data_IF_637989209396
#
_entry.id   IF_637989209396
#
_cell.length_a   1.000
_cell.length_b   1.000
_cell.length_c   1.000
_cell.angle_alpha   90.00
_cell.angle_beta   90.00
_cell.angle_gamma   90.00
#
_symmetry.space_group_name_H-M   'P 1'
#
loop_
_entity.id
_entity.type
_entity.pdbx_description
1 polymer ?
#
# COMPACT_ATOMS: atom_id res chain seq x y z
N UNK A 1 -2.98 -0.37 11.73
CA UNK A 1 -4.10 0.38 10.80
C UNK A 1 -4.98 -0.54 10.44
N UNK A 2 -6.45 -0.34 9.88
CA UNK A 2 -7.11 -0.85 8.84
C UNK A 2 -7.64 0.09 8.17
N UNK A 3 -7.25 -0.69 6.83
CA UNK A 3 -7.48 -0.32 5.31
C UNK A 3 -8.33 -1.63 4.89
N UNK A 4 -9.42 -0.64 3.55
CA UNK A 4 -9.91 -1.38 2.93
C UNK A 4 -9.65 -1.14 1.50
N UNK A 5 -9.08 -2.22 0.68
CA UNK A 5 -8.97 -2.24 -0.84
C UNK A 5 -9.90 -2.37 -1.43
N UNK A 6 -10.81 -1.58 -2.37
CA UNK A 6 -12.02 -2.38 -3.35
C UNK A 6 -11.50 -1.23 -4.58
N UNK A 7 -12.29 -2.23 -5.32
CA UNK A 7 -12.74 -2.03 -6.37
C UNK A 7 -14.52 -1.83 -7.29
N UNK A 8 -14.63 -1.66 -8.25
CA UNK A 8 -16.26 -1.42 -8.79
C UNK A 8 -16.28 -1.48 -10.00
N UNK A 9 -17.80 -2.52 -10.71
CA UNK A 9 -17.65 -2.59 -11.98
C UNK A 9 -19.12 -1.65 -12.04
N UNK A 10 -19.05 -1.32 -13.55
CA UNK A 10 -20.54 -0.16 -13.48
C UNK A 10 -21.22 -0.05 -15.00
N UNK A 11 -21.98 0.05 -15.18
CA UNK A 11 -22.83 0.13 -16.55
C UNK A 11 -22.47 1.55 -17.49
N UNK A 12 -21.17 2.07 -16.99
CA UNK A 12 -20.62 3.05 -18.01
C UNK A 12 -19.60 4.14 -17.07
N UNK A 13 -19.35 5.07 -17.24
CA UNK A 13 -18.21 5.84 -17.29
C UNK A 13 -18.54 7.23 -16.24
N UNK A 14 -19.73 7.35 -15.91
CA UNK A 14 -20.00 8.49 -15.38
C UNK A 14 -21.34 8.33 -14.66
N UNK A 15 -21.57 8.32 -13.03
CA UNK A 15 -22.67 8.47 -12.46
C UNK A 15 -23.53 9.64 -12.60
N UNK A 16 -22.86 10.71 -13.34
CA UNK A 16 -23.75 11.86 -13.91
C UNK A 16 -24.57 11.78 -15.02
N UNK A 17 -24.04 11.08 -15.22
CA UNK A 17 -25.18 10.45 -17.20
C UNK A 17 -25.76 9.16 -16.56
N UNK A 18 -26.20 8.98 -15.48
CA UNK A 18 -27.05 7.88 -15.19
C UNK A 18 -26.51 6.23 -14.64
N UNK A 19 -24.91 6.77 -15.19
CA UNK A 19 -24.37 5.34 -14.96
C UNK A 19 -24.64 4.21 -13.59
N UNK A 20 -24.63 3.12 -13.67
CA UNK A 20 -24.81 2.29 -12.40
C UNK A 20 -23.81 1.88 -12.00
N UNK A 21 -23.40 1.19 -10.56
CA UNK A 21 -22.71 0.38 -10.23
C UNK A 21 -23.21 -0.24 -10.20
N UNK A 22 -22.39 -1.99 -10.66
CA UNK A 22 -23.40 -3.28 -10.56
C UNK A 22 -22.56 -4.29 -9.97
N UNK A 23 -21.47 -4.04 -9.31
CA UNK A 23 -20.45 -5.02 -7.99
C UNK A 23 -19.30 -4.11 -7.83
N UNK A 24 -19.28 -4.15 -6.51
CA UNK A 24 -18.16 -4.23 -5.96
C UNK A 24 -17.89 -5.09 -4.91
N UNK A 25 -16.01 -5.52 -5.07
CA UNK A 25 -15.39 -5.97 -3.63
C UNK A 25 -14.82 -5.54 -3.35
N UNK A 26 -14.48 -5.62 -2.07
CA UNK A 26 -13.68 -5.03 -1.02
C UNK A 26 -13.02 -6.44 -0.40
N UNK A 27 -11.42 -5.73 0.16
CA UNK A 27 -10.95 -6.35 0.72
C UNK A 27 -10.42 -5.56 1.98
N UNK A 28 -10.19 -6.66 2.97
CA UNK A 28 -9.86 -5.83 4.57
C UNK A 28 -8.19 -6.36 4.35
N UNK A 29 -7.59 -4.92 5.02
CA UNK A 29 -5.67 -5.36 5.32
C UNK A 29 -5.98 -4.80 6.43
N UNK A 30 -4.84 -5.13 7.59
CA UNK A 30 -4.51 -4.82 8.43
C UNK A 30 -2.84 -4.30 8.50
N UNK A 31 -2.57 -3.66 8.97
CA UNK A 31 -1.06 -3.45 8.67
C UNK A 31 -0.42 -3.63 7.69
N UNK A 32 -0.64 -3.74 6.58
CA UNK A 32 -0.41 -4.25 5.51
C UNK A 32 -0.48 -5.84 5.04
N UNK A 33 -1.08 -6.55 5.93
CA UNK A 33 -1.67 -7.90 5.67
C UNK A 33 -3.30 -7.95 5.52
N UNK A 34 -3.31 -8.63 4.69
CA UNK A 34 -4.76 -9.36 4.10
C UNK A 34 -5.45 -10.04 5.62
N UNK A 35 -7.02 -9.57 5.98
CA UNK A 35 -7.14 -10.32 7.37
C UNK A 35 -7.32 -11.15 6.32
N UNK A 36 -8.07 -12.22 4.96
CA UNK A 36 -9.14 -12.66 4.58
C UNK A 36 -10.61 -12.41 4.17
N UNK A 37 -10.84 -11.29 5.88
CA UNK A 37 -12.45 -10.79 4.93
C UNK A 37 -12.67 -9.79 4.06
N UNK A 38 -13.50 -10.25 3.66
CA UNK A 38 -14.46 -10.13 2.33
C UNK A 38 -15.26 -9.12 2.02
N UNK A 39 -15.49 -8.04 1.08
CA UNK A 39 -17.18 -8.06 1.13
C UNK A 39 -17.01 -7.79 0.08
N UNK A 40 -18.20 -8.65 -0.86
CA UNK A 40 -18.97 -9.05 -2.19
C UNK A 40 -19.83 -8.89 -2.85
N UNK A 41 -20.29 -7.69 -3.43
CA UNK A 41 -22.11 -7.86 -3.53
C UNK A 41 -22.20 -7.44 -5.11
N UNK A 42 -23.17 -7.70 -6.07
CA UNK A 42 -23.61 -7.40 -7.23
C UNK A 42 -24.84 -6.80 -7.14
N UNK A 43 -25.31 -5.78 -7.87
CA UNK A 43 -26.44 -5.24 -7.79
C UNK A 43 -26.96 -5.07 -8.91
N UNK A 44 -28.59 -4.82 -9.06
CA UNK A 44 -29.49 -4.21 -10.17
C UNK A 44 -29.25 -3.27 -10.55
N UNK A 45 -29.14 -2.94 -11.58
CA UNK A 45 -28.32 -1.52 -12.30
C UNK A 45 -30.04 -0.25 -12.57
N UNK A 46 -30.99 -1.01 -12.21
CA UNK A 46 -32.34 -0.58 -12.76
C UNK A 46 -32.45 0.43 -14.26
N UNK A 47 -31.35 -0.57 -14.86
CA UNK A 47 -30.87 0.21 -16.72
C UNK A 47 -30.68 -1.07 -17.44
N UNK A 48 -30.69 -0.65 -18.55
CA UNK A 48 -30.05 -1.51 -19.62
C UNK A 48 -28.80 -2.05 -19.32
N UNK A 49 -27.38 -3.02 -19.49
CA UNK A 49 -26.86 -3.21 -19.84
C UNK A 49 -25.73 -3.15 -20.86
N UNK A 50 -24.78 -1.94 -20.92
CA UNK A 50 -24.43 -1.18 -22.21
C UNK A 50 -23.32 -2.94 -22.98
N UNK A 51 -23.14 -3.11 -23.78
CA UNK A 51 -22.85 -4.38 -24.31
C UNK A 51 -21.21 -3.77 -24.22
N UNK A 52 -20.27 -2.63 -24.38
CA UNK A 52 -19.19 -2.10 -23.81
C UNK A 52 -18.80 -2.62 -22.66
N UNK A 53 -19.87 -2.12 -21.53
CA UNK A 53 -19.65 -2.70 -20.13
C UNK A 53 -19.42 -3.87 -20.06
N UNK A 54 -20.54 -4.59 -20.46
CA UNK A 54 -20.73 -6.29 -20.08
C UNK A 54 -19.41 -6.76 -21.11
N UNK A 55 -19.18 -6.45 -22.38
CA UNK A 55 -17.45 -7.15 -22.84
C UNK A 55 -16.10 -6.97 -21.86
N UNK A 56 -16.49 -5.79 -20.54
CA UNK A 56 -15.21 -5.81 -19.99
C UNK A 56 -15.52 -6.44 -18.50
N UNK A 57 -16.54 -6.41 -18.25
CA UNK A 57 -16.63 -7.29 -16.77
C UNK A 57 -17.49 -8.24 -16.84
N UNK A 58 -18.79 -8.54 -17.86
CA UNK A 58 -18.91 -10.07 -18.10
C UNK A 58 -20.47 -9.81 -17.34
N UNK A 59 -20.69 -9.42 -16.83
CA UNK A 59 -22.34 -9.36 -15.78
C UNK A 59 -22.98 -8.69 -17.42
N UNK A 60 -24.23 -9.65 -17.48
CA UNK A 60 -25.01 -9.72 -18.30
C UNK A 60 -26.30 -8.73 -17.10
N UNK A 61 -26.99 -8.18 -18.06
CA UNK A 61 -28.55 -7.78 -17.43
C UNK A 61 -29.33 -8.91 -17.26
N UNK A 62 -29.01 -10.03 -17.26
CA UNK A 62 -29.58 -11.23 -17.18
C UNK A 62 -29.16 -11.43 -16.01
N UNK A 63 -27.52 -12.01 -15.60
CA UNK A 63 -27.19 -12.08 -14.61
C UNK A 63 -27.85 -10.91 -13.45
N UNK A 64 -27.97 -10.10 -13.78
CA UNK A 64 -27.70 -9.03 -12.52
C UNK A 64 -29.92 -8.86 -12.09
N UNK A 65 -30.43 -9.42 -12.98
CA UNK A 65 -31.86 -9.37 -13.04
C UNK A 65 -32.66 -9.76 -11.55
N UNK A 66 -32.14 -10.93 -10.93
CA UNK A 66 -32.24 -11.33 -9.69
C UNK A 66 -31.42 -10.31 -8.25
N UNK A 67 -30.55 -9.40 -8.69
CA UNK A 67 -29.77 -9.24 -7.99
C UNK A 67 -30.68 -8.14 -6.83
N UNK A 68 -29.93 -7.69 -5.88
CA UNK A 68 -30.61 -6.93 -4.86
C UNK A 68 -30.41 -5.26 -5.57
N UNK A 69 -31.37 -4.00 -5.41
CA UNK A 69 -30.86 -2.88 -5.51
C UNK A 69 -29.97 -2.42 -4.26
N UNK A 70 -29.07 -1.46 -5.45
CA UNK A 70 -27.81 -0.95 -3.76
C UNK A 70 -28.45 -0.66 -2.64
N UNK A 71 -29.21 -0.08 -2.62
CA UNK A 71 -29.80 0.21 -1.33
C UNK A 71 -30.78 -0.64 -0.79
N UNK A 72 -30.51 -1.69 -0.50
CA UNK A 72 -30.85 -2.79 -0.16
C UNK A 72 -30.05 -3.81 0.79
N UNK A 73 -28.61 -3.28 0.04
CA UNK A 73 -27.71 -4.13 0.85
C UNK A 73 -26.57 -2.99 1.35
N UNK A 74 -26.76 -1.84 1.10
CA UNK A 74 -25.93 -0.36 1.51
C UNK A 74 -25.39 -0.48 2.97
N UNK A 75 -26.66 -1.00 4.24
CA UNK A 75 -26.03 -1.31 5.05
C UNK A 75 -24.57 -2.30 5.85
N UNK A 76 -24.96 -2.86 5.03
CA UNK A 76 -23.81 -4.71 4.98
C UNK A 76 -22.68 -3.85 4.54
N UNK A 77 -22.88 -3.18 3.02
CA UNK A 77 -21.32 -2.13 2.96
C UNK A 77 -21.20 -1.15 3.85
N UNK A 78 -21.51 -0.14 4.39
CA UNK A 78 -21.37 0.90 5.41
C UNK A 78 -20.86 -0.21 6.46
N UNK A 79 -21.24 -1.14 7.45
CA UNK A 79 -20.77 -2.19 8.13
C UNK A 79 -19.69 -2.54 7.52
N UNK A 80 -19.21 -2.97 6.87
CA UNK A 80 -17.86 -3.78 6.42
C UNK A 80 -16.90 -2.53 6.29
N UNK A 81 -16.93 -1.27 5.47
CA UNK A 81 -15.77 -0.34 5.21
C UNK A 81 -16.11 0.64 6.26
N UNK A 82 -16.82 1.00 7.56
CA UNK A 82 -16.78 1.50 8.79
C UNK A 82 -16.23 2.83 8.19
N UNK A 83 -15.15 3.50 9.47
CA UNK A 83 -14.49 4.81 9.51
C UNK A 83 -13.01 4.59 8.43
N UNK A 84 -12.97 3.08 7.89
CA UNK A 84 -11.34 3.10 7.82
C UNK A 84 -11.03 4.28 6.31
N UNK A 85 -9.94 4.16 5.81
CA UNK A 85 -9.16 4.68 4.63
C UNK A 85 -9.42 3.52 3.54
N UNK A 86 -10.03 4.35 2.75
CA UNK A 86 -10.66 3.37 1.24
C UNK A 86 -9.57 3.60 0.06
N UNK A 87 -8.92 2.53 -0.23
CA UNK A 87 -8.33 2.44 -1.76
C UNK A 87 -8.47 1.88 -2.60
N UNK A 88 -8.18 2.73 -3.74
CA UNK A 88 -8.80 2.49 -4.87
C UNK A 88 -7.79 2.46 -6.16
N UNK A 89 -7.81 1.77 -7.29
CA UNK A 89 -6.86 2.29 -8.52
C UNK A 89 -7.71 3.24 -9.52
N UNK A 90 -7.19 4.34 -9.63
CA UNK A 90 -7.57 5.61 -9.72
C UNK A 90 -9.07 5.77 -9.12
N UNK A 91 -9.16 6.19 -8.18
CA UNK A 91 -9.55 6.37 -6.90
C UNK A 91 -10.93 7.11 -7.09
N UNK A 92 -10.94 8.26 -7.56
CA UNK A 92 -12.08 9.32 -7.91
C UNK A 92 -13.34 8.59 -8.60
N UNK A 93 -12.62 7.43 -9.77
CA UNK A 93 -13.87 6.69 -10.51
C UNK A 93 -14.69 5.97 -9.54
N UNK A 94 -14.20 5.02 -8.79
CA UNK A 94 -14.64 4.66 -7.74
C UNK A 94 -15.48 5.37 -6.93
N UNK A 95 -14.89 5.94 -6.13
CA UNK A 95 -15.30 7.09 -5.50
C UNK A 95 -16.73 7.72 -5.83
N UNK A 96 -16.81 7.91 -7.21
CA UNK A 96 -17.84 9.38 -8.05
C UNK A 96 -19.07 7.96 -8.20
N UNK A 97 -19.05 6.41 -8.29
CA UNK A 97 -19.76 6.12 -8.22
C UNK A 97 -20.36 5.22 -6.78
N UNK A 98 -19.66 5.13 -5.87
CA UNK A 98 -19.77 4.81 -4.79
C UNK A 98 -21.06 6.11 -4.12
N UNK A 99 -20.23 6.94 -4.05
CA UNK A 99 -20.54 8.02 -3.53
C UNK A 99 -22.54 8.78 -4.17
N UNK A 100 -22.25 8.33 -5.10
CA UNK A 100 -23.66 8.52 -6.14
C UNK A 100 -24.82 7.87 -5.56
N UNK A 101 -24.22 6.59 -5.35
CA UNK A 101 -25.52 5.46 -5.19
C UNK A 101 -25.35 5.48 -3.74
N UNK A 102 -24.11 6.09 -2.47
CA UNK A 102 -25.40 6.61 -1.14
C UNK A 102 -25.77 7.36 -0.96
N UNK A 103 -25.94 8.32 -2.07
CA UNK A 103 -26.84 9.58 -2.40
C UNK A 103 -28.22 9.47 -2.65
N UNK A 104 -28.16 8.66 -3.69
CA UNK A 104 -29.28 7.86 -4.49
C UNK A 104 -30.22 7.27 -3.30
N UNK A 105 -29.20 6.58 -2.40
CA UNK A 105 -29.81 5.55 -1.50
C UNK A 105 -30.28 6.52 0.32
N UNK A 106 -30.07 8.12 -0.06
CA UNK A 106 -30.44 8.71 1.25
C UNK A 106 -29.25 8.31 2.36
N UNK A 107 -28.13 8.02 1.81
CA UNK A 107 -27.11 7.56 3.03
C UNK A 107 -25.85 8.82 2.72
N UNK A 108 -25.00 9.22 3.74
CA UNK A 108 -23.69 10.57 3.86
C UNK A 108 -23.19 9.33 3.08
N UNK A 109 -22.48 10.40 2.12
CA UNK A 109 -21.57 10.22 1.35
C UNK A 109 -20.15 9.69 1.70
N UNK A 110 -19.15 8.90 1.29
CA UNK A 110 -17.93 8.96 2.08
C UNK A 110 -16.87 10.18 1.66
N UNK A 111 -16.38 10.62 2.86
CA UNK A 111 -15.70 11.62 2.86
C UNK A 111 -14.05 11.10 1.73
N UNK A 112 -13.70 12.04 0.63
CA UNK A 112 -12.55 12.15 0.06
C UNK A 112 -11.30 11.78 0.76
N UNK A 113 -11.55 12.82 2.13
CA UNK A 113 -10.32 12.80 2.75
C UNK A 113 -9.46 11.37 3.04
N UNK A 114 -10.82 10.26 3.29
CA UNK A 114 -10.57 9.03 3.39
C UNK A 114 -9.93 8.08 2.13
N UNK A 115 -9.59 8.66 1.37
CA UNK A 115 -9.31 8.19 -0.23
C UNK A 115 -7.90 8.16 -0.40
N UNK A 116 -7.60 7.22 -0.89
CA UNK A 116 -6.20 6.74 -1.37
C UNK A 116 -6.27 5.74 -2.87
N UNK A 117 -5.24 7.08 -3.40
CA UNK A 117 -5.04 6.17 -5.04
C UNK A 117 -4.11 5.22 -4.83
N UNK A 118 -3.90 4.30 -5.38
CA UNK A 118 -2.67 3.66 -5.82
C UNK A 118 -1.99 3.63 -7.06
N UNK A 119 -2.82 4.86 -7.86
CA UNK A 119 -2.31 5.21 -9.62
C UNK A 119 -1.58 6.52 -9.35
N UNK A 120 -2.03 7.48 -7.88
CA UNK A 120 -1.15 8.67 -7.86
C UNK A 120 0.14 8.02 -7.07
N UNK A 121 0.16 7.33 -6.61
CA UNK A 121 1.52 6.70 -5.62
C UNK A 121 2.25 6.04 -6.71
N UNK A 122 1.44 4.60 -7.86
CA UNK A 122 2.18 4.44 -8.70
C UNK A 122 3.06 5.61 -9.49
N UNK A 123 2.37 6.31 -10.12
CA UNK A 123 3.14 7.64 -10.43
C UNK A 123 4.02 8.12 -10.13
N UNK A 124 4.09 8.93 -8.86
CA UNK A 124 5.34 9.19 -8.21
C UNK A 124 6.41 8.17 -7.98
N UNK A 125 6.34 6.84 -7.81
CA UNK A 125 7.04 5.92 -7.72
C UNK A 125 7.57 5.38 -9.11
N UNK A 126 7.02 5.14 -10.30
CA UNK A 126 7.38 4.92 -11.42
C UNK A 126 7.32 6.17 -12.44
N UNK A 127 7.74 7.50 -12.57
CA UNK A 127 7.50 8.02 -13.47
C UNK A 127 7.62 7.92 -15.07
N UNK A 128 6.79 8.04 -15.79
CA UNK A 128 7.45 7.75 -16.99
C UNK A 128 6.35 6.20 -17.97
N UNK A 129 6.08 5.49 -16.46
CA UNK A 129 5.84 3.80 -17.00
C UNK A 129 4.97 4.38 -17.35
N UNK A 130 3.87 2.64 -17.56
CA UNK A 130 2.90 2.37 -18.08
C UNK A 130 2.05 1.96 -16.49
N UNK A 131 1.15 2.68 -15.92
CA UNK A 131 0.25 2.86 -14.64
C UNK A 131 -0.97 2.09 -13.99
N UNK A 132 -1.55 1.44 -15.25
CA UNK A 132 -2.48 0.18 -15.38
C UNK A 132 -2.31 -0.94 -14.83
N UNK A 133 -3.58 -1.70 -13.80
CA UNK A 133 -3.60 -2.52 -12.96
C UNK A 133 -2.52 -3.56 -13.41
N UNK A 134 -2.59 -4.05 -14.65
CA UNK A 134 -2.09 -5.09 -15.15
C UNK A 134 -0.58 -4.96 -15.46
N UNK A 135 -0.73 -3.69 -15.97
CA UNK A 135 1.12 -2.90 -16.08
C UNK A 135 2.02 -3.06 -14.95
N UNK A 136 1.38 -2.95 -13.47
CA UNK A 136 2.03 -2.79 -12.27
C UNK A 136 2.17 -4.25 -11.64
N UNK A 137 0.74 -4.88 -11.73
CA UNK A 137 0.92 -6.84 -11.28
C UNK A 137 1.98 -7.23 -12.15
N UNK A 138 2.35 -7.08 -13.45
CA UNK A 138 3.44 -7.08 -13.71
C UNK A 138 5.13 -6.92 -13.95
N UNK A 139 4.89 -5.64 -13.27
CA UNK A 139 6.15 -5.32 -12.77
C UNK A 139 6.67 -5.97 -11.14
N UNK A 140 5.73 -6.17 -10.40
CA UNK A 140 6.03 -6.71 -9.14
C UNK A 140 5.60 -7.91 -9.27
N UNK A 141 5.26 -8.93 -9.99
CA UNK A 141 5.31 -10.11 -10.04
C UNK A 141 4.27 -10.62 -9.49
N UNK A 142 3.36 -9.65 -9.18
CA UNK A 142 1.72 -10.72 -8.92
C UNK A 142 1.22 -11.34 -10.13
N UNK A 143 0.90 -12.94 -9.24
CA UNK A 143 0.33 -13.74 -10.40
C UNK A 143 -1.53 -13.13 -10.95
N UNK A 144 -1.79 -12.64 -12.04
CA UNK A 144 -3.13 -12.93 -12.20
C UNK A 144 -3.67 -13.82 -13.42
N UNK A 145 -3.08 -15.02 -13.33
CA UNK A 145 -3.57 -15.99 -14.10
C UNK A 145 -5.00 -16.32 -13.95
N UNK A 146 -5.76 -16.36 -13.00
CA UNK A 146 -7.34 -16.24 -12.47
C UNK A 146 -7.72 -15.19 -13.33
N UNK A 147 -6.90 -14.07 -13.68
CA UNK A 147 -8.00 -12.91 -14.22
C UNK A 147 -7.84 -13.18 -15.95
N UNK A 148 -9.43 -13.20 -15.83
CA UNK A 148 -9.99 -13.74 -17.28
C UNK A 148 -10.62 -12.52 -17.87
N UNK A 149 -11.32 -12.02 -16.72
CA UNK A 149 -11.93 -10.77 -17.41
C UNK A 149 -12.24 -9.80 -15.64
N UNK A 150 -12.05 -8.37 -16.08
CA UNK A 150 -12.58 -7.74 -14.70
C UNK A 150 -13.54 -8.29 -14.16
N UNK A 151 -13.40 -8.47 -12.53
CA UNK A 151 -14.62 -8.30 -11.55
C UNK A 151 -13.66 -7.66 -10.23
N UNK A 152 -14.96 -7.01 -9.50
CA UNK A 152 -14.71 -6.08 -8.23
C UNK A 152 -13.99 -7.05 -7.08
N UNK A 153 -14.08 -7.90 -6.36
CA UNK A 153 -13.41 -8.78 -6.16
C UNK A 153 -12.13 -9.26 -6.17
N UNK A 154 -11.83 -9.75 -7.39
CA UNK A 154 -10.63 -10.63 -8.17
C UNK A 154 -9.84 -8.84 -7.87
N UNK A 155 -10.14 -7.87 -8.85
CA UNK A 155 -9.20 -6.88 -8.95
C UNK A 155 -9.09 -6.25 -7.62
N UNK A 156 -9.98 -5.92 -6.48
CA UNK A 156 -9.37 -5.40 -5.20
C UNK A 156 -8.41 -6.55 -4.60
N UNK A 157 -8.19 -7.81 -5.07
CA UNK A 157 -7.37 -8.55 -4.14
C UNK A 157 -6.14 -8.52 -4.89
N UNK A 158 -6.01 -8.11 -6.23
CA UNK A 158 -4.97 -7.98 -6.64
C UNK A 158 -4.28 -6.37 -6.31
N UNK A 159 -5.06 -6.04 -6.17
CA UNK A 159 -5.04 -4.64 -5.68
C UNK A 159 -4.33 -4.21 -4.68
N UNK A 160 -4.79 -5.05 -3.62
CA UNK A 160 -4.36 -5.42 -2.07
C UNK A 160 -3.08 -5.73 -2.03
N UNK A 161 -2.59 -6.80 -2.70
CA UNK A 161 -1.40 -7.02 -2.94
C UNK A 161 -0.32 -5.89 -3.64
N UNK A 162 -1.00 -5.27 -4.52
CA UNK A 162 -0.25 -4.18 -5.35
C UNK A 162 -0.12 -3.41 -4.42
N UNK A 163 -0.83 -2.91 -3.72
CA UNK A 163 -0.94 -1.50 -2.37
C UNK A 163 0.31 -1.87 -1.48
N UNK A 164 0.30 -3.03 -0.79
CA UNK A 164 1.85 -3.42 -0.27
C UNK A 164 2.73 -3.24 -1.10
N UNK A 165 3.12 -3.58 -2.25
CA UNK A 165 3.98 -3.40 -2.94
C UNK A 165 4.41 -2.12 -3.25
N UNK A 166 3.64 -1.70 -3.83
CA UNK A 166 3.61 0.32 -3.77
C UNK A 166 3.96 1.12 -2.44
N UNK A 167 3.86 0.46 -1.50
CA UNK A 167 3.81 0.99 0.08
C UNK A 167 5.31 0.80 0.88
N UNK A 168 6.02 -0.36 -0.08
CA UNK A 168 7.51 -0.43 0.56
C UNK A 168 7.11 -2.25 1.31
N UNK A 169 6.57 -2.76 0.57
CA UNK A 169 6.19 -4.19 1.00
C UNK A 169 5.75 -4.32 2.38
N UNK A 170 5.82 -5.75 2.94
CA UNK A 170 5.43 -6.25 4.07
C UNK A 170 6.65 -5.66 5.32
N UNK A 171 7.69 -5.59 4.60
CA UNK A 171 8.69 -4.79 5.25
C UNK A 171 8.37 -3.59 6.14
N UNK A 172 7.79 -3.25 7.14
CA UNK A 172 8.16 -1.58 7.33
C UNK A 172 9.57 -1.11 7.72
N UNK A 173 10.08 -0.31 6.62
CA UNK A 173 11.22 0.51 6.60
C UNK A 173 11.47 0.65 7.92
N UNK A 174 13.07 0.50 8.72
CA UNK A 174 13.31 1.04 9.54
C UNK A 174 13.70 2.29 8.89
N UNK A 175 12.36 3.43 9.52
CA UNK A 175 12.74 4.60 9.36
C UNK A 175 13.39 5.86 9.77
N UNK A 176 14.69 4.96 10.01
CA UNK A 176 15.72 5.90 10.64
C UNK A 176 16.54 7.52 9.66
N UNK A 177 15.96 7.44 8.43
CA UNK A 177 16.45 8.45 7.55
C UNK A 177 15.05 9.53 7.11
N UNK A 178 13.87 9.28 7.91
CA UNK A 178 12.62 10.07 7.27
C UNK A 178 12.19 10.77 8.41
N UNK A 179 12.63 11.18 9.39
CA UNK A 179 12.40 12.41 10.58
C UNK A 179 12.59 13.86 9.67
N UNK A 180 13.72 13.36 9.21
CA UNK A 180 14.11 15.17 9.01
C UNK A 180 13.55 15.69 7.64
N UNK A 181 12.81 14.42 6.48
CA UNK A 181 12.48 15.43 5.12
C UNK A 181 10.97 15.93 5.56
N UNK A 182 10.05 15.06 6.09
CA UNK A 182 8.58 15.51 6.41
C UNK A 182 8.91 17.32 7.22
N UNK A 183 10.15 17.54 8.00
CA UNK A 183 9.89 18.78 8.62
C UNK A 183 10.58 19.85 7.32
N UNK A 184 11.21 19.56 6.52
CA UNK A 184 11.86 20.68 5.59
C UNK A 184 10.65 20.82 4.87
N UNK A 185 9.78 20.38 4.09
CA UNK A 185 8.48 20.91 3.32
C UNK A 185 7.34 21.66 4.23
N UNK A 186 7.57 21.88 5.36
CA UNK A 186 6.52 22.66 5.95
C UNK A 186 7.21 24.44 6.75
N UNK A 187 8.40 24.28 6.61
CA UNK A 187 9.20 25.55 6.74
C UNK A 187 9.28 26.67 5.77
N UNK A 188 8.83 26.51 4.85
CA UNK A 188 8.69 27.51 4.25
C UNK A 188 7.35 28.91 4.32
N UNK A 189 6.75 28.59 5.20
CA UNK A 189 5.78 29.93 5.47
C UNK A 189 5.39 30.33 6.60
N UNK A 190 6.25 30.15 7.99
CA UNK A 190 6.36 31.14 8.45
C UNK A 190 7.44 31.65 8.87
N UNK A 191 8.13 33.16 8.74
CA UNK A 191 8.77 33.83 9.24
C UNK A 191 8.96 34.19 10.31
N UNK A 192 9.77 33.81 11.41
CA UNK A 192 10.44 34.66 12.31
C UNK A 192 10.12 34.27 14.33
N UNK A 193 11.71 34.28 14.33
CA UNK A 193 12.03 34.09 15.71
C UNK A 193 11.68 33.52 16.81
N UNK A 194 12.17 31.99 16.23
CA UNK A 194 12.39 31.21 17.29
C UNK A 194 13.78 30.33 17.41
N UNK A 195 15.04 31.16 17.74
CA UNK A 195 16.20 29.84 18.04
C UNK A 195 15.83 29.25 19.27
N UNK A 196 15.58 27.86 18.66
CA UNK A 196 15.57 26.39 19.86
C UNK A 196 16.83 26.29 19.48
N UNK A 197 18.05 26.17 20.85
CA UNK A 197 19.37 26.03 21.08
C UNK A 197 19.05 24.58 20.82
N UNK A 198 19.85 23.78 20.22
CA UNK A 198 19.78 22.36 20.45
C UNK A 198 21.15 22.23 21.41
N UNK A 199 20.78 21.67 22.05
CA UNK A 199 21.45 21.00 23.12
C UNK A 199 22.51 20.13 22.46
N UNK A 200 23.42 20.37 22.71
CA UNK A 200 24.97 19.14 22.35
C UNK A 200 24.54 17.86 22.69
N UNK A 201 24.27 16.84 22.17
CA UNK A 201 24.38 15.54 22.98
C UNK A 201 25.63 15.58 23.29
N UNK A 202 26.12 15.28 24.64
CA UNK A 202 27.34 14.97 24.52
C UNK A 202 27.69 13.50 23.89
N UNK A 203 28.83 13.65 22.63
CA UNK A 203 29.51 12.79 22.37
C UNK A 203 30.33 12.06 23.31
N UNK A 204 30.08 10.22 23.45
CA UNK A 204 30.57 9.51 24.72
C UNK A 204 31.66 8.91 24.29
N UNK A 205 32.48 9.27 24.49
CA UNK A 205 33.76 8.46 24.10
C UNK A 205 33.80 7.37 23.83
N UNK A 206 34.50 6.89 22.52
CA UNK A 206 34.86 5.72 22.05
C UNK A 206 35.05 4.50 22.73
N UNK A 207 33.84 3.42 23.28
CA UNK A 207 34.58 2.21 24.43
C UNK A 207 35.41 1.46 23.64
N UNK A 208 36.47 1.55 24.09
CA UNK A 208 37.57 0.25 23.70
C UNK A 208 36.91 -1.26 23.82
N UNK A 209 36.86 -1.33 22.28
CA UNK A 209 36.72 -2.64 21.26
C UNK A 209 38.35 -3.48 21.55
N UNK A 210 38.99 -3.56 22.35
CA UNK A 210 40.29 -4.70 22.46
C UNK A 210 39.68 -6.15 22.79
N UNK A 211 39.87 -6.46 22.08
CA UNK A 211 39.73 -8.32 22.26
C UNK A 211 40.48 -8.79 23.76
N UNK A 212 40.07 -9.76 24.60
CA UNK A 212 40.91 -9.71 25.96
C UNK A 212 41.55 -11.04 25.72
N UNK A 213 42.92 -11.38 26.06
CA UNK A 213 43.94 -12.57 25.75
C UNK A 213 42.81 -13.53 25.57
N UNK A 214 42.11 -13.98 26.59
CA UNK A 214 41.35 -15.44 26.50
C UNK A 214 40.29 -15.41 25.19
N UNK A 215 39.96 -14.32 24.89
CA UNK A 215 38.72 -14.06 23.42
C UNK A 215 40.10 -14.60 22.37
N UNK A 216 41.08 -14.28 22.19
CA UNK A 216 42.07 -14.10 21.36
C UNK A 216 42.27 -15.53 21.12
N UNK A 217 42.83 -16.33 22.31
CA UNK A 217 43.53 -17.34 22.35
C UNK A 217 41.99 -18.38 22.00
N UNK A 218 41.34 -18.08 22.38
CA UNK A 218 39.64 -19.06 21.76
C UNK A 218 40.01 -18.79 20.81
N UNK A 219 39.87 -17.49 19.75
CA UNK A 219 39.99 -17.36 18.26
C UNK A 219 40.71 -18.34 17.64
N UNK A 220 42.37 -18.28 17.87
CA UNK A 220 43.51 -18.94 17.68
C UNK A 220 43.01 -20.53 17.62
N UNK A 221 42.37 -20.57 18.84
CA UNK A 221 42.35 -22.33 19.01
C UNK A 221 41.52 -22.71 17.86
N UNK A 222 39.79 -21.49 17.72
CA UNK A 222 39.07 -22.27 16.81
C UNK A 222 39.85 -22.24 15.15
N UNK A 223 40.49 -21.22 14.94
CA UNK A 223 41.00 -20.94 13.55
C UNK A 223 42.11 -22.14 13.19
N UNK A 224 42.43 -22.79 14.05
CA UNK A 224 43.71 -23.82 14.13
C UNK A 224 42.84 -25.36 13.19
N UNK A 225 41.68 -25.14 13.72
CA UNK A 225 40.53 -26.51 13.36
C UNK A 225 40.27 -26.12 12.31
N UNK A 226 39.81 -24.89 11.61
CA UNK A 226 39.53 -24.92 9.86
C UNK A 226 40.38 -25.69 8.65
N UNK A 227 39.96 -25.52 7.97
CA UNK A 227 40.69 -26.12 6.64
C UNK A 227 40.55 -24.78 6.14
N UNK A 228 41.82 -24.91 5.87
CA UNK A 228 42.11 -23.10 4.78
C UNK A 228 41.58 -22.12 5.48
N UNK A 229 41.92 -21.62 6.75
CA UNK A 229 41.28 -19.99 7.02
C UNK A 229 41.50 -18.96 6.86
N UNK A 230 40.58 -18.29 5.77
CA UNK A 230 40.96 -17.17 5.56
C UNK A 230 41.35 -15.99 6.17
N UNK A 231 41.60 -16.32 8.26
CA UNK A 231 42.23 -15.33 8.66
C UNK A 231 44.08 -15.98 9.01
N UNK A 232 44.32 -16.65 8.24
CA UNK A 232 45.95 -16.92 8.18
C UNK A 232 46.21 -16.69 7.52
N UNK A 233 45.74 -15.80 6.13
CA UNK A 233 46.44 -15.52 5.31
C UNK A 233 46.08 -13.27 5.41
N UNK A 234 45.60 -13.32 6.60
CA UNK A 234 45.91 -11.89 6.66
C UNK A 234 46.54 -11.48 7.86
N UNK A 235 47.75 -10.90 6.96
CA UNK A 235 48.92 -10.06 7.69
C UNK A 235 48.97 -9.43 9.24
N UNK A 236 49.42 -9.61 10.49
CA UNK A 236 48.96 -9.00 11.75
C UNK A 236 49.14 -7.32 11.46
N UNK A 237 47.69 -6.55 11.74
CA UNK A 237 47.83 -5.32 11.88
C UNK A 237 49.02 -4.53 12.42
N UNK A 238 49.42 -3.23 11.79
CA UNK A 238 50.49 -2.80 12.17
C UNK A 238 49.92 -2.07 13.45
N UNK A 239 50.63 -2.11 14.22
CA UNK A 239 50.67 -1.38 15.69
C UNK A 239 50.91 0.16 15.03
N UNK A 240 50.06 0.53 15.25
CA UNK A 240 49.82 2.90 15.15
C UNK A 240 50.25 3.11 16.22
N UNK A 241 51.49 3.64 16.48
CA UNK A 241 51.87 4.15 17.64
C UNK A 241 51.27 5.47 18.16
N UNK A 242 50.43 5.57 19.23
CA UNK A 242 49.82 6.86 19.97
C UNK A 242 50.40 7.56 19.38
N UNK A 243 50.17 8.70 18.66
CA UNK A 243 50.30 10.35 18.44
C UNK A 243 49.67 11.17 19.95
N UNK A 244 51.02 11.44 20.65
CA UNK A 244 50.64 12.45 21.87
C UNK A 244 50.88 13.60 21.42
N UNK A 245 49.81 14.78 21.84
CA UNK A 245 49.63 15.82 21.99
C UNK A 245 48.11 16.20 21.72
#
# INVERSE_FOLDING_TARGET
>A
MREIVFDTETTGLSPLNGDRLVEIGCVEIVNRVETGRTYHAYFHPDRDMPMEAERVHGLSITFLSDKPRFHESVEDLLEFIGDSPLVAHNAAFDFGFLNAELERSGRPIVDLARMIDTLAIARTRHPGAKHSLDALCTRYGIDRTHRVKHGALLDAQLLAQLYVELTGGRQIGLGLGLADSAAAMVAETIVADVVVAQSARPIRAPRPHAASSAEIERHQSFVATLVNPVWATLAPAVDVPGGQA
#
